data_IF_899655647793
#
_entry.id   IF_899655647793
#
_cell.length_a   1.000
_cell.length_b   1.000
_cell.length_c   1.000
_cell.angle_alpha   90.00
_cell.angle_beta   90.00
_cell.angle_gamma   90.00
#
_symmetry.space_group_name_H-M   'P 1'
#
loop_
_entity.id
_entity.type
_entity.pdbx_description
1 polymer ?
#
# COMPACT_ATOMS: atom_id res chain seq x y z
N UNK A 1 -9.22 10.42 6.64
CA UNK A 1 -8.41 9.55 7.42
C UNK A 1 -8.53 9.47 8.70
N UNK A 2 -7.78 10.60 9.55
CA UNK A 2 -8.06 10.59 10.85
C UNK A 2 -8.79 10.96 11.34
N UNK A 3 -10.41 11.73 11.05
CA UNK A 3 -11.80 11.84 10.94
C UNK A 3 -12.52 10.42 11.63
N UNK A 4 -11.81 9.30 10.83
CA UNK A 4 -12.74 7.77 11.15
C UNK A 4 -11.93 7.41 12.67
N UNK A 5 -11.08 8.00 13.49
CA UNK A 5 -10.47 7.64 15.12
C UNK A 5 -12.44 8.24 15.74
N UNK A 6 -12.69 7.12 16.24
CA UNK A 6 -13.74 7.33 17.33
C UNK A 6 -13.22 8.18 18.58
N UNK A 7 -14.02 9.77 19.02
CA UNK A 7 -14.08 10.83 19.72
C UNK A 7 -12.57 11.66 19.86
N UNK A 8 -11.29 11.93 19.33
CA UNK A 8 -10.48 12.56 19.09
C UNK A 8 -10.35 12.94 17.47
N UNK A 9 -10.89 12.16 16.86
CA UNK A 9 -10.56 11.97 15.36
C UNK A 9 -10.85 13.67 14.37
N UNK A 10 -11.80 14.33 14.65
CA UNK A 10 -12.40 15.84 14.72
C UNK A 10 -11.51 16.72 14.38
N UNK A 11 -10.90 16.74 15.99
CA UNK A 11 -10.08 17.72 16.83
C UNK A 11 -8.38 17.58 16.25
N UNK A 12 -8.07 16.05 15.74
CA UNK A 12 -6.96 15.67 15.31
C UNK A 12 -6.94 16.81 13.10
N UNK A 13 -7.90 16.54 13.06
CA UNK A 13 -8.04 16.78 11.99
C UNK A 13 -8.02 18.52 11.79
N UNK A 14 -8.36 19.07 12.62
CA UNK A 14 -8.87 20.53 12.46
C UNK A 14 -7.16 21.07 12.96
N UNK A 15 -6.36 20.50 13.88
CA UNK A 15 -5.35 20.35 14.43
C UNK A 15 -4.51 20.49 13.03
N UNK A 16 -3.81 19.56 12.27
CA UNK A 16 -3.43 19.15 11.06
C UNK A 16 -3.72 20.16 10.23
N UNK A 17 -4.55 20.59 10.29
CA UNK A 17 -5.18 21.63 9.25
C UNK A 17 -4.71 23.14 9.69
N UNK A 18 -4.47 23.40 10.96
CA UNK A 18 -4.50 24.34 11.81
C UNK A 18 -5.61 25.64 11.62
N UNK A 19 -7.08 24.94 11.37
CA UNK A 19 -8.06 25.66 10.40
C UNK A 19 -9.67 24.43 10.61
N UNK A 20 -10.48 25.24 10.01
CA UNK A 20 -11.33 24.43 10.07
C UNK A 20 -11.40 24.10 8.59
N UNK A 21 -10.68 23.90 7.45
CA UNK A 21 -10.11 23.56 6.11
C UNK A 21 -9.08 23.83 5.33
N UNK A 22 -8.47 22.75 4.70
CA UNK A 22 -7.16 23.01 3.88
C UNK A 22 -6.82 24.59 3.74
N UNK A 23 -6.24 24.85 3.92
CA UNK A 23 -5.49 26.52 3.72
C UNK A 23 -4.24 26.88 4.04
N UNK A 24 -3.55 28.19 3.61
CA UNK A 24 -2.71 28.53 3.75
C UNK A 24 -1.30 28.02 5.09
N UNK A 25 -2.15 28.07 6.55
CA UNK A 25 -2.03 27.35 7.48
C UNK A 25 -0.93 25.83 7.16
N UNK A 26 -2.08 24.93 6.36
CA UNK A 26 -1.61 23.76 6.21
C UNK A 26 -0.66 23.57 5.01
N UNK A 27 -0.67 24.36 3.74
CA UNK A 27 -0.03 24.58 3.17
C UNK A 27 1.61 24.68 3.56
N UNK A 28 1.59 25.43 4.53
CA UNK A 28 3.12 26.17 5.03
C UNK A 28 3.61 25.22 5.79
N UNK A 29 2.72 24.22 6.67
CA UNK A 29 3.21 23.60 7.38
C UNK A 29 3.69 21.96 6.92
N UNK A 30 2.79 22.03 5.96
CA UNK A 30 3.18 20.41 4.85
C UNK A 30 4.62 20.70 3.86
N UNK A 31 5.13 22.27 3.39
CA UNK A 31 6.50 22.19 3.11
C UNK A 31 6.97 22.03 3.79
N UNK A 32 7.22 22.79 5.40
CA UNK A 32 8.25 22.74 6.37
C UNK A 32 7.91 21.48 6.13
N UNK A 33 7.27 20.38 6.85
CA UNK A 33 7.24 18.87 6.72
C UNK A 33 8.07 18.30 5.51
N UNK A 34 7.46 18.83 4.83
CA UNK A 34 8.11 18.18 3.23
C UNK A 34 9.78 18.16 2.62
N UNK A 35 9.93 19.15 3.31
CA UNK A 35 11.17 19.70 3.53
C UNK A 35 12.34 18.73 4.39
N UNK A 36 11.92 18.96 5.72
CA UNK A 36 12.14 18.09 6.36
C UNK A 36 12.31 16.39 6.39
N UNK A 37 11.47 15.91 6.00
CA UNK A 37 11.34 14.57 6.12
C UNK A 37 12.25 13.52 5.18
N UNK A 38 12.21 14.10 3.63
CA UNK A 38 13.81 13.57 3.18
C UNK A 38 14.84 13.49 3.74
N UNK A 39 15.61 14.20 4.91
CA UNK A 39 16.62 13.84 5.46
C UNK A 39 16.55 12.91 6.57
N UNK A 40 15.43 13.00 7.51
CA UNK A 40 14.80 12.03 8.67
C UNK A 40 14.93 10.02 7.60
N UNK A 41 14.43 10.48 6.14
CA UNK A 41 14.63 9.06 5.03
C UNK A 41 16.14 8.97 5.25
N UNK A 42 16.81 9.95 4.44
CA UNK A 42 18.02 9.62 3.80
C UNK A 42 18.79 9.31 5.54
N UNK A 43 18.56 9.49 6.57
CA UNK A 43 19.47 8.84 7.80
C UNK A 43 18.45 7.50 8.11
N UNK A 44 17.31 7.08 7.99
CA UNK A 44 16.92 5.83 8.24
C UNK A 44 17.42 4.92 7.05
N UNK A 45 17.61 5.45 5.71
CA UNK A 45 18.69 4.76 4.57
C UNK A 45 19.48 4.68 5.16
N UNK A 46 20.67 5.34 5.71
CA UNK A 46 21.72 4.97 6.49
C UNK A 46 21.90 4.03 7.07
N UNK A 47 21.13 4.32 8.37
CA UNK A 47 21.44 3.13 9.29
C UNK A 47 20.30 1.68 8.50
N UNK A 48 19.66 1.57 7.42
CA UNK A 48 19.46 0.84 6.70
C UNK A 48 20.55 0.16 6.05
N UNK A 49 21.18 0.84 5.11
CA UNK A 49 22.32 -0.01 5.04
C UNK A 49 23.62 -0.33 5.71
N UNK A 50 23.80 0.73 6.57
CA UNK A 50 24.86 -0.19 7.70
C UNK A 50 24.39 -1.42 8.23
N UNK A 51 22.56 -1.18 8.39
CA UNK A 51 22.23 -3.09 8.33
C UNK A 51 22.18 -4.10 7.35
N UNK A 52 22.65 -3.68 6.10
CA UNK A 52 22.73 -4.15 4.90
C UNK A 52 23.82 -4.25 4.00
N UNK A 53 24.66 -4.25 4.45
CA UNK A 53 26.34 -4.41 3.99
C UNK A 53 26.30 -5.51 3.04
N UNK A 54 26.11 -5.33 2.01
CA UNK A 54 26.60 -5.97 0.71
C UNK A 54 25.56 -5.82 -0.48
N UNK A 55 26.11 -5.02 -1.56
CA UNK A 55 25.66 -4.49 -2.87
C UNK A 55 24.42 -3.78 -3.24
N UNK A 56 25.09 -2.27 -3.65
CA UNK A 56 23.94 -0.96 -4.21
C UNK A 56 23.61 -1.13 -5.26
N UNK A 57 22.34 -1.35 -5.74
CA UNK A 57 21.81 -1.24 -7.28
C UNK A 57 21.23 0.42 -7.44
N UNK A 58 21.33 0.74 -8.13
CA UNK A 58 20.47 2.35 -8.37
C UNK A 58 19.57 2.13 -9.83
N UNK A 59 17.88 2.45 -9.67
CA UNK A 59 17.82 2.72 -11.41
C UNK A 59 17.47 4.63 -11.24
N UNK A 60 17.56 4.54 -12.24
CA UNK A 60 16.84 6.18 -11.98
C UNK A 60 16.26 6.33 -13.78
N UNK A 61 14.80 6.54 -14.00
CA UNK A 61 13.99 6.81 -14.29
C UNK A 61 13.45 8.60 -15.01
N UNK A 62 14.36 8.54 -16.40
CA UNK A 62 13.97 9.89 -16.67
C UNK A 62 12.35 10.26 -17.69
N UNK A 63 11.52 10.42 -17.31
CA UNK A 63 10.57 10.70 -17.78
C UNK A 63 9.40 11.56 -16.80
N UNK A 64 9.34 12.93 -17.22
CA UNK A 64 8.90 14.37 -16.27
C UNK A 64 7.29 14.46 -15.86
N UNK A 65 6.54 14.06 -16.97
CA UNK A 65 4.87 14.02 -16.59
C UNK A 65 4.49 12.66 -17.41
N UNK A 66 4.69 11.56 -17.66
CA UNK A 66 3.67 10.67 -17.76
C UNK A 66 3.42 9.86 -16.77
N UNK A 67 3.83 10.44 -15.83
CA UNK A 67 3.22 9.91 -14.40
C UNK A 67 2.32 10.12 -13.63
N UNK A 68 2.19 11.81 -13.85
CA UNK A 68 1.68 12.50 -13.85
C UNK A 68 -0.16 13.02 -13.35
N UNK A 69 -0.88 13.45 -12.92
CA UNK A 69 -1.99 14.02 -13.47
C UNK A 69 -2.30 15.16 -13.76
N UNK A 70 -3.05 15.25 -15.28
CA UNK A 70 -3.02 16.47 -15.41
C UNK A 70 -3.89 17.96 -14.99
N UNK A 71 -4.49 17.22 -13.84
CA UNK A 71 -5.48 18.78 -12.73
C UNK A 71 -4.64 19.14 -11.95
N UNK A 72 -3.28 18.55 -11.83
CA UNK A 72 -2.44 19.25 -10.80
C UNK A 72 -1.54 20.44 -11.28
N UNK A 73 -2.12 20.45 -12.96
CA UNK A 73 -1.59 21.98 -13.38
C UNK A 73 -2.44 22.92 -13.54
N UNK A 74 -3.84 22.63 -13.05
CA UNK A 74 -5.06 23.59 -12.56
C UNK A 74 -4.46 24.10 -11.28
N UNK A 75 -5.08 25.39 -10.83
CA UNK A 75 -5.08 25.92 -9.45
C UNK A 75 -5.86 25.50 -8.68
N UNK A 76 -6.18 25.37 -7.32
CA UNK A 76 -6.70 24.70 -6.44
C UNK A 76 -7.80 25.36 -6.47
N UNK A 77 -9.47 24.87 -6.65
CA UNK A 77 -10.01 25.50 -6.47
C UNK A 77 -10.88 24.82 -4.67
N UNK A 78 -11.17 24.70 -3.41
CA UNK A 78 -11.73 24.33 -2.87
C UNK A 78 -13.13 24.30 -3.01
N UNK A 79 -14.13 24.60 -3.73
CA UNK A 79 -15.41 24.59 -4.02
C UNK A 79 -15.87 23.34 -5.23
N UNK A 80 -14.84 23.23 -5.57
CA UNK A 80 -15.13 22.26 -6.99
C UNK A 80 -14.10 21.43 -7.01
N UNK A 81 -14.72 20.12 -6.90
CA UNK A 81 -13.75 18.75 -6.92
C UNK A 81 -13.49 18.37 -8.66
N UNK A 82 -12.87 17.92 -9.11
CA UNK A 82 -12.96 17.57 -10.58
C UNK A 82 -13.41 16.01 -10.17
N UNK A 83 -14.04 16.23 -11.37
CA UNK A 83 -14.96 14.29 -11.85
C UNK A 83 -13.89 13.12 -11.62
N UNK A 84 -12.48 13.36 -12.25
CA UNK A 84 -11.48 12.26 -12.56
C UNK A 84 -10.23 12.34 -11.61
N UNK A 85 -11.14 12.59 -9.82
CA UNK A 85 -10.30 12.24 -9.02
C UNK A 85 -9.72 11.21 -8.72
N UNK A 86 -8.46 10.99 -9.09
CA UNK A 86 -7.70 9.95 -8.66
C UNK A 86 -5.75 10.17 -8.15
N UNK A 87 -5.62 9.44 -7.54
CA UNK A 87 -4.49 9.88 -6.20
C UNK A 87 -3.45 9.28 -7.64
N UNK A 88 -1.75 9.77 -7.01
CA UNK A 88 -1.33 9.07 -7.59
C UNK A 88 -0.72 7.78 -7.39
N UNK A 89 -0.20 7.24 -8.97
CA UNK A 89 -0.05 5.66 -9.24
C UNK A 89 0.10 4.35 -8.71
N UNK A 90 1.06 4.87 -7.67
CA UNK A 90 1.50 3.92 -6.46
C UNK A 90 0.84 4.12 -5.00
N UNK A 91 -0.12 5.20 -5.50
CA UNK A 91 -1.20 5.16 -4.06
C UNK A 91 -2.69 4.36 -4.53
N UNK A 92 -2.72 4.15 -5.71
CA UNK A 92 -3.72 3.22 -6.26
C UNK A 92 -4.13 1.88 -5.74
N UNK A 93 -3.68 1.22 -5.31
CA UNK A 93 -3.64 -0.25 -4.85
C UNK A 93 -4.15 -0.12 -3.58
N UNK A 94 -3.64 1.02 -2.72
CA UNK A 94 -4.20 0.99 -1.38
C UNK A 94 -5.45 1.84 -1.11
N UNK A 95 -6.03 2.57 -2.22
CA UNK A 95 -6.80 3.33 -2.51
C UNK A 95 -7.79 2.30 -3.20
N UNK A 96 -7.72 1.40 -3.88
CA UNK A 96 -8.33 0.06 -3.97
C UNK A 96 -9.16 -0.44 -3.10
N UNK A 97 -8.04 -0.70 -2.26
CA UNK A 97 -8.49 -1.35 -1.22
C UNK A 97 -9.28 -0.37 0.55
N UNK A 98 -9.15 1.01 0.05
CA UNK A 98 -10.26 1.76 1.35
C UNK A 98 -11.72 1.71 0.83
N UNK A 99 -11.49 1.74 -1.14
CA UNK A 99 -12.90 1.86 -1.55
C UNK A 99 -13.72 0.50 -1.28
N UNK A 100 -13.18 -0.86 -1.33
CA UNK A 100 -13.83 -2.11 -1.31
C UNK A 100 -14.58 -2.43 -0.43
N UNK A 101 -14.23 -1.70 1.05
CA UNK A 101 -15.41 -1.78 2.04
C UNK A 101 -16.53 -0.51 2.26
N UNK A 102 -17.64 -1.26 2.26
CA UNK A 102 -18.17 -0.43 2.64
C UNK A 102 -18.67 0.58 3.84
N UNK A 103 -17.68 0.94 4.53
CA UNK A 103 -17.59 1.50 5.88
C UNK A 103 -16.18 2.17 6.13
N UNK A 104 -16.59 3.45 6.29
CA UNK A 104 -15.24 4.40 6.72
C UNK A 104 -14.27 3.62 7.87
N UNK A 105 -14.95 3.72 8.53
CA UNK A 105 -13.74 2.89 9.62
C UNK A 105 -12.93 1.83 8.92
N UNK A 106 -13.97 0.74 8.62
CA UNK A 106 -13.43 -0.57 8.38
C UNK A 106 -12.40 -0.40 6.86
N UNK A 107 -12.33 0.42 6.34
CA UNK A 107 -12.02 0.89 5.05
C UNK A 107 -10.55 1.48 5.07
N UNK A 108 -10.46 2.76 6.27
CA UNK A 108 -9.32 2.94 7.01
C UNK A 108 -8.28 2.16 7.08
N UNK A 109 -9.05 1.60 8.15
CA UNK A 109 -8.03 0.11 9.10
C UNK A 109 -7.57 -0.59 8.11
N UNK A 110 -8.30 -1.04 7.26
CA UNK A 110 -7.75 -2.14 6.06
C UNK A 110 -6.80 -1.55 5.01
N UNK A 111 -6.79 -0.15 4.62
CA UNK A 111 -5.64 0.78 3.95
C UNK A 111 -4.06 0.57 4.87
N UNK A 112 -4.19 1.30 6.36
CA UNK A 112 -3.22 0.93 6.87
C UNK A 112 -3.07 -0.58 7.58
N UNK A 113 -3.54 -1.89 7.08
CA UNK A 113 -3.49 -2.79 7.71
C UNK A 113 -2.58 -3.19 6.59
N UNK A 114 -2.83 -2.84 5.62
CA UNK A 114 -2.00 -3.43 3.96
C UNK A 114 -0.77 -3.29 4.03
N UNK A 115 -0.29 -2.14 4.98
CA UNK A 115 1.16 -2.26 4.78
C UNK A 115 1.59 -2.40 6.39
N UNK A 116 0.67 -2.63 7.24
CA UNK A 116 1.19 -2.92 8.99
C UNK A 116 1.77 -4.85 8.25
N UNK A 117 0.88 -5.65 7.54
CA UNK A 117 0.78 -6.93 7.18
C UNK A 117 2.16 -7.50 6.97
N UNK A 118 2.71 -6.66 6.19
CA UNK A 118 4.34 -6.74 5.57
C UNK A 118 5.42 -6.93 6.85
N UNK A 119 5.33 -6.47 8.41
CA UNK A 119 5.97 -6.81 9.32
C UNK A 119 5.71 -7.98 9.99
N UNK A 120 4.33 -8.96 9.67
CA UNK A 120 4.14 -10.27 10.09
C UNK A 120 4.80 -10.98 9.60
N UNK A 121 4.96 -10.81 8.33
CA UNK A 121 5.90 -11.53 7.27
C UNK A 121 6.84 -12.51 7.88
N UNK A 122 7.51 -11.99 8.72
CA UNK A 122 9.18 -13.17 9.46
C UNK A 122 8.07 -14.51 10.22
N UNK A 123 6.79 -13.75 10.89
CA UNK A 123 6.12 -14.13 11.91
C UNK A 123 5.31 -15.52 11.21
N UNK A 124 4.96 -15.33 9.79
CA UNK A 124 3.60 -15.88 9.11
C UNK A 124 4.07 -16.96 8.14
N UNK A 125 5.57 -17.06 8.09
CA UNK A 125 6.11 -17.60 7.52
C UNK A 125 6.73 -18.93 7.98
N UNK A 126 6.10 -20.27 7.74
CA UNK A 126 5.97 -21.47 8.19
C UNK A 126 7.30 -22.58 7.53
N UNK A 127 8.04 -22.10 6.35
CA UNK A 127 8.48 -22.83 5.33
C UNK A 127 9.94 -23.24 5.92
N UNK A 128 10.82 -24.39 6.02
CA UNK A 128 12.41 -24.23 6.48
C UNK A 128 13.07 -23.60 5.52
N UNK A 129 12.83 -23.91 4.22
CA UNK A 129 13.61 -23.38 2.89
C UNK A 129 13.10 -21.86 3.06
N UNK A 130 14.26 -20.87 2.80
CA UNK A 130 13.80 -19.55 3.25
C UNK A 130 13.64 -19.09 1.54
N UNK A 131 14.46 -19.47 0.69
CA UNK A 131 14.76 -19.21 -0.40
C UNK A 131 13.26 -20.21 -1.27
N UNK A 132 12.25 -18.99 -2.06
CA UNK A 132 11.38 -19.54 -3.20
C UNK A 132 11.78 -20.63 -4.53
N UNK A 133 13.35 -20.37 -4.73
CA UNK A 133 13.85 -20.81 -5.82
C UNK A 133 13.58 -22.24 -6.05
N UNK A 134 13.13 -22.62 -4.69
CA UNK A 134 12.99 -24.46 -5.03
C UNK A 134 11.72 -24.69 -4.60
N UNK A 135 10.59 -23.64 -4.55
CA UNK A 135 9.57 -23.75 -4.13
C UNK A 135 8.50 -23.77 -4.80
N UNK A 136 7.93 -24.47 -6.00
CA UNK A 136 6.81 -24.40 -6.82
C UNK A 136 5.43 -23.73 -6.71
N UNK A 137 4.86 -24.37 -5.52
CA UNK A 137 3.84 -23.99 -5.20
C UNK A 137 3.78 -22.35 -4.97
N UNK A 138 5.14 -22.24 -3.49
CA UNK A 138 5.27 -20.73 -3.42
C UNK A 138 5.29 -19.39 -4.68
N UNK A 139 6.21 -19.90 -5.48
CA UNK A 139 6.48 -19.00 -6.43
C UNK A 139 5.24 -18.90 -7.44
N UNK A 140 4.41 -20.25 -7.70
CA UNK A 140 2.95 -19.69 -8.37
C UNK A 140 2.19 -18.38 -7.48
N UNK A 141 1.97 -18.84 -6.38
CA UNK A 141 1.66 -18.27 -5.61
C UNK A 141 1.65 -16.29 -5.38
N UNK A 142 3.36 -16.65 -5.54
CA UNK A 142 3.94 -14.96 -5.39
C UNK A 142 3.61 -14.32 -6.21
N UNK A 143 3.69 -14.97 -7.48
CA UNK A 143 3.14 -14.59 -8.97
C UNK A 143 2.15 -14.30 -9.43
N UNK A 144 0.88 -14.91 -8.46
CA UNK A 144 -0.70 -14.70 -8.60
C UNK A 144 -0.78 -13.43 -7.63
N UNK A 145 0.16 -13.45 -6.38
CA UNK A 145 -0.28 -12.04 -5.68
C UNK A 145 0.57 -10.58 -6.77
N UNK A 146 1.00 -10.87 -6.86
CA UNK A 146 1.78 -9.73 -8.19
C UNK A 146 0.26 -9.49 -9.20
N UNK A 147 -0.15 -10.67 -9.63
CA UNK A 147 -0.61 -10.23 -10.81
C UNK A 147 -1.97 -9.54 -9.83
N UNK A 148 -2.65 -9.95 -8.65
CA UNK A 148 -3.97 -9.21 -7.81
C UNK A 148 -3.18 -7.97 -7.95
N UNK A 149 -2.14 -7.94 -7.26
CA UNK A 149 -1.73 -6.21 -6.77
C UNK A 149 -1.43 -5.69 -7.59
N UNK A 150 -1.85 -5.83 -9.40
CA UNK A 150 -1.33 -4.97 -10.37
C UNK A 150 -3.38 -5.13 -10.83
N UNK A 151 -3.67 -5.60 -10.99
CA UNK A 151 -5.24 -5.65 -11.02
C UNK A 151 -6.05 -4.50 -9.79
N UNK A 152 -5.63 -4.44 -8.39
CA UNK A 152 -5.68 -3.42 -7.53
C UNK A 152 -5.23 -2.32 -8.62
N UNK A 153 -4.34 -1.80 -8.66
CA UNK A 153 -3.45 -1.05 -9.79
C UNK A 153 -4.32 -0.38 -10.39
N UNK A 154 -4.81 -1.17 -11.29
CA UNK A 154 -5.67 -0.90 -12.57
C UNK A 154 -7.26 -0.55 -11.77
N UNK A 155 -7.61 -1.28 -10.75
CA UNK A 155 -9.03 -0.69 -10.49
C UNK A 155 -8.99 0.30 -9.39
N UNK A 156 -8.27 0.42 -8.92
CA UNK A 156 -8.04 1.86 -7.91
C UNK A 156 -7.88 3.02 -9.02
N UNK A 157 -7.54 3.53 -10.10
CA UNK A 157 -7.76 4.42 -11.00
C UNK A 157 -9.24 4.14 -11.86
N UNK A 158 -10.21 3.42 -11.65
CA UNK A 158 -11.07 3.16 -12.57
C UNK A 158 -12.89 4.27 -11.37
N UNK A 159 -13.57 4.66 -12.41
CA UNK A 159 -14.54 5.20 -11.66
C UNK A 159 -15.12 3.81 -10.47
N UNK A 160 -15.90 4.20 -9.51
CA UNK A 160 -16.66 3.44 -8.66
C UNK A 160 -18.00 2.64 -9.51
N UNK A 161 -17.59 2.09 -10.16
CA UNK A 161 -18.90 1.51 -10.90
C UNK A 161 -18.77 0.10 -11.05
N UNK A 162 -20.00 -0.68 -11.28
CA UNK A 162 -19.81 -2.30 -11.72
C UNK A 162 -19.56 -2.38 -13.03
N UNK A 163 -18.21 -3.22 -12.77
CA UNK A 163 -17.98 -4.68 -12.22
C UNK A 163 -16.90 -4.04 -11.40
N UNK A 164 -16.11 -3.37 -11.43
CA UNK A 164 -14.93 -2.48 -10.38
C UNK A 164 -15.28 -2.85 -9.36
N UNK A 165 -16.20 -2.51 -8.82
CA UNK A 165 -16.39 -2.71 -7.12
C UNK A 165 -15.86 -3.85 -6.62
N UNK A 166 -16.58 -4.99 -7.09
CA UNK A 166 -17.04 -6.77 -6.92
C UNK A 166 -15.32 -7.02 -7.31
N UNK A 167 -14.87 -6.81 -8.16
CA UNK A 167 -13.35 -6.56 -8.69
C UNK A 167 -12.29 -6.61 -7.67
N UNK A 168 -12.59 -5.10 -7.03
CA UNK A 168 -11.53 -4.72 -5.65
C UNK A 168 -11.84 -5.73 -4.40
N UNK A 169 -13.58 -5.85 -4.19
CA UNK A 169 -13.43 -6.10 -3.26
C UNK A 169 -12.97 -8.14 -2.82
N UNK A 170 -12.91 -8.67 -4.01
CA UNK A 170 -12.38 -10.10 -4.69
C UNK A 170 -10.64 -9.67 -4.28
N UNK A 171 -10.13 -8.96 -4.80
CA UNK A 171 -8.79 -8.63 -4.97
C UNK A 171 -8.32 -8.06 -3.57
N UNK A 172 -9.07 -7.63 -2.73
CA UNK A 172 -8.37 -7.33 -1.36
C UNK A 172 -8.77 -8.21 -0.31
N UNK A 173 -10.16 -9.25 -0.82
CA UNK A 173 -9.87 -10.57 0.30
C UNK A 173 -8.63 -11.09 -0.12
N UNK A 174 -8.32 -11.47 -1.15
CA UNK A 174 -7.39 -12.65 -1.58
C UNK A 174 -5.67 -11.54 -1.33
N UNK A 175 -5.61 -10.52 -1.48
CA UNK A 175 -4.69 -9.53 -1.25
C UNK A 175 -4.18 -9.54 0.68
N UNK A 176 -5.25 -9.84 1.48
CA UNK A 176 -4.97 -10.19 3.04
C UNK A 176 -5.00 -12.04 3.17
N UNK A 177 -5.75 -12.86 2.27
CA UNK A 177 -5.77 -13.77 2.40
C UNK A 177 -4.28 -14.74 2.10
N UNK A 178 -3.57 -13.91 1.04
CA UNK A 178 -2.41 -14.30 0.84
C UNK A 178 -1.40 -14.61 1.79
N UNK A 179 -1.66 -13.37 2.58
CA UNK A 179 -0.62 -13.12 3.64
C UNK A 179 -0.83 -14.02 4.98
N UNK A 180 -1.85 -13.92 5.53
CA UNK A 180 -2.53 -14.35 6.58
C UNK A 180 -3.01 -16.31 6.68
N UNK A 181 -3.36 -16.39 5.32
CA UNK A 181 -3.72 -18.36 5.09
C UNK A 181 -2.89 -18.50 4.23
N UNK A 182 -2.53 -17.86 3.20
CA UNK A 182 -2.12 -19.07 1.83
C UNK A 182 -0.42 -19.53 2.36
N UNK A 183 0.52 -18.25 2.70
CA UNK A 183 1.95 -18.42 3.20
C UNK A 183 1.89 -19.19 4.04
N UNK A 184 1.31 -19.46 5.60
CA UNK A 184 1.93 -20.44 6.04
C UNK A 184 0.99 -21.56 5.63
N UNK A 185 -0.17 -21.68 5.37
CA UNK A 185 -0.58 -23.14 4.44
C UNK A 185 0.23 -23.71 3.65
N UNK A 186 0.78 -23.30 2.76
CA UNK A 186 2.05 -23.32 1.39
C UNK A 186 2.86 -23.62 2.22
N UNK A 187 3.26 -23.10 3.07
CA UNK A 187 4.80 -23.66 4.09
C UNK A 187 4.56 -24.85 4.77
N UNK A 188 3.31 -25.33 5.23
CA UNK A 188 3.10 -26.50 6.13
C UNK A 188 3.56 -27.46 4.98
N UNK A 189 2.38 -27.33 4.03
CA UNK A 189 2.35 -28.26 2.47
C UNK A 189 3.64 -28.90 1.79
N UNK A 190 4.30 -27.75 1.54
CA UNK A 190 5.55 -28.09 1.23
C UNK A 190 6.67 -28.29 1.87
N UNK A 191 6.48 -28.08 3.12
CA UNK A 191 7.36 -29.03 3.98
C UNK A 191 7.15 -30.41 3.90
N UNK A 192 5.82 -30.97 4.24
CA UNK A 192 5.23 -32.04 4.20
C UNK A 192 5.64 -33.07 3.14
N UNK A 193 5.82 -32.06 1.63
CA UNK A 193 6.22 -32.97 0.39
C UNK A 193 7.63 -33.16 0.52
N UNK A 194 8.58 -32.27 1.07
CA UNK A 194 9.71 -32.41 1.10
C UNK A 194 10.13 -33.72 1.86
N UNK A 195 9.16 -33.56 3.20
CA UNK A 195 9.70 -35.00 4.00
C UNK A 195 9.11 -36.22 3.53
N UNK A 196 8.21 -36.23 2.53
CA UNK A 196 7.63 -37.26 1.78
C UNK A 196 8.55 -37.78 0.84
N UNK A 197 9.33 -36.37 0.15
CA UNK A 197 10.19 -36.93 -0.93
C UNK A 197 11.37 -37.19 -0.76
N UNK A 198 12.29 -37.56 0.61
CA UNK A 198 13.17 -38.07 0.87
C UNK A 198 13.04 -39.60 1.46
N UNK A 199 11.82 -39.88 1.78
CA UNK A 199 11.74 -41.19 1.72
C UNK A 199 11.45 -42.40 1.35
#
# INVERSE_FOLDING_TARGET
MLSAIPWIGKDLVEFIWGGFSVDNATLNRFFSLHYLLPFILAALAAMHLISLHEDGRYFVCYIPNQLAHPDNYIPANPMVTPSSIVPESYFLPFYAILRAIPSKVGGVVAMFSAIFILFLLPILDTSRIRSSAFSPLRRLFFWLFVANFLILLFVGGQHVEEPFITISQLGTAFYFSYFLIIIPLIGYIENVLFDLGTK
#
